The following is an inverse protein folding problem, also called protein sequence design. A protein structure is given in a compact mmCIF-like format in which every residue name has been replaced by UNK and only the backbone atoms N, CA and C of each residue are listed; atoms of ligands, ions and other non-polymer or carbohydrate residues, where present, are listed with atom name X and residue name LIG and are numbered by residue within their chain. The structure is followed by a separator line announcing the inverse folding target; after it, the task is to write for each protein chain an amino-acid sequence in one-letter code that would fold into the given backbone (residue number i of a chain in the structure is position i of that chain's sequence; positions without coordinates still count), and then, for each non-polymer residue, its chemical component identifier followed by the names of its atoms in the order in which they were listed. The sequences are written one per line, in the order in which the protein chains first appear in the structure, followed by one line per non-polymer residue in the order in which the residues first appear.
data_IF_348364064413
#
_entry.id   IF_348364064413
#
_cell.length_a   1.000
_cell.length_b   1.000
_cell.length_c   1.000
_cell.angle_alpha   90.00
_cell.angle_beta   90.00
_cell.angle_gamma   90.00
#
_symmetry.space_group_name_H-M   'P 1'
#
loop_
_entity.id
_entity.type
_entity.pdbx_description
1 polymer ?
#
# COMPACT_ATOMS: atom_id res chain seq x y z
N UNK A 1 -17.04 -7.19 55.09
CA UNK A 1 -15.80 -7.28 53.19
C UNK A 1 -16.19 -7.05 51.98
N UNK A 2 -18.04 -6.84 51.60
CA UNK A 2 -18.54 -6.53 50.49
C UNK A 2 -18.18 -5.37 50.19
N UNK A 3 -18.21 -4.53 50.78
CA UNK A 3 -18.09 -2.60 50.00
C UNK A 3 -16.82 -2.61 49.56
N UNK A 4 -15.37 -2.74 50.02
CA UNK A 4 -14.69 -2.73 49.51
C UNK A 4 -14.14 -3.38 47.76
N UNK A 5 -14.78 -4.81 47.73
CA UNK A 5 -15.09 -5.36 46.64
C UNK A 5 -15.93 -4.64 45.40
N UNK A 6 -16.90 -4.10 45.94
CA UNK A 6 -17.97 -3.33 45.22
C UNK A 6 -17.12 -1.72 44.74
N UNK A 7 -16.39 -1.25 45.45
CA UNK A 7 -15.62 0.14 45.13
C UNK A 7 -14.63 -0.24 44.42
N UNK A 8 -13.59 -1.20 44.54
CA UNK A 8 -12.38 -1.87 43.38
C UNK A 8 -12.83 -2.33 42.11
N UNK A 9 -14.40 -2.55 42.13
CA UNK A 9 -15.15 -3.04 40.62
C UNK A 9 -15.12 -2.13 39.98
N UNK A 10 -15.95 -0.77 40.58
CA UNK A 10 -15.93 0.41 40.03
C UNK A 10 -15.41 1.40 39.60
N UNK A 11 -14.21 1.26 40.41
CA UNK A 11 -12.56 2.08 40.50
C UNK A 11 -12.08 1.20 38.57
N UNK A 12 -12.06 -0.24 38.45
CA UNK A 12 -11.84 -1.49 37.62
C UNK A 12 -13.03 -0.87 36.57
N UNK A 13 -13.94 -0.93 36.11
CA UNK A 13 -15.08 0.02 35.28
C UNK A 13 -14.67 1.03 35.03
N UNK A 14 -14.41 1.86 35.72
CA UNK A 14 -14.19 3.47 35.34
C UNK A 14 -12.67 3.65 34.12
N UNK A 15 -11.72 2.64 34.56
CA UNK A 15 -10.49 2.28 34.07
C UNK A 15 -10.38 2.08 33.19
N UNK A 16 -11.28 1.07 32.69
CA UNK A 16 -11.39 0.41 31.49
C UNK A 16 -12.19 1.62 30.53
N UNK A 17 -13.29 1.99 30.79
CA UNK A 17 -14.40 2.99 30.21
C UNK A 17 -13.28 4.10 29.62
N UNK A 18 -12.49 4.53 30.69
CA UNK A 18 -11.25 5.76 29.99
C UNK A 18 -10.59 5.08 29.31
N UNK A 19 -10.14 3.76 29.20
CA UNK A 19 -9.11 3.83 28.52
C UNK A 19 -9.68 3.41 26.67
N UNK A 20 -10.86 2.37 26.61
CA UNK A 20 -11.57 2.54 25.70
C UNK A 20 -11.82 3.67 24.56
N UNK A 21 -12.03 4.77 25.45
CA UNK A 21 -12.71 6.32 24.93
C UNK A 21 -11.25 6.75 24.35
N UNK A 22 -9.69 6.19 24.91
CA UNK A 22 -8.93 7.08 24.73
C UNK A 22 -8.36 6.36 23.25
N UNK A 23 -8.52 4.74 23.59
CA UNK A 23 -8.47 4.04 22.32
C UNK A 23 -8.98 4.41 21.20
N UNK A 24 -10.52 4.67 21.27
CA UNK A 24 -11.34 5.38 19.99
C UNK A 24 -10.87 6.18 19.29
N UNK A 25 -10.46 7.35 20.22
CA UNK A 25 -10.36 8.69 19.89
C UNK A 25 -8.92 8.18 18.96
N UNK A 26 -7.84 7.62 18.76
CA UNK A 26 -6.75 7.00 17.89
C UNK A 26 -7.33 7.13 16.40
N UNK A 27 -8.56 6.57 16.46
CA UNK A 27 -8.89 6.41 14.56
C UNK A 27 -9.71 7.29 14.01
N UNK A 28 -9.53 8.19 14.44
CA UNK A 28 -10.24 9.94 13.83
C UNK A 28 -8.89 10.42 13.04
N UNK A 29 -7.88 9.88 12.97
CA UNK A 29 -6.81 10.36 12.61
C UNK A 29 -6.20 10.24 11.12
N UNK A 30 -7.26 9.40 10.84
CA UNK A 30 -6.93 8.47 9.46
C UNK A 30 -7.68 9.18 8.42
N UNK A 31 -8.57 9.83 8.34
CA UNK A 31 -9.57 10.51 7.07
C UNK A 31 -8.47 11.90 6.63
N UNK A 32 -7.78 11.66 5.60
CA UNK A 32 -6.99 12.97 5.09
C UNK A 32 -8.49 13.27 3.64
N UNK A 33 -8.43 14.56 3.83
CA UNK A 33 -9.34 15.01 3.55
C UNK A 33 -9.29 14.93 1.58
N UNK A 34 -9.91 14.17 0.77
CA UNK A 34 -9.99 13.98 -0.76
C UNK A 34 -9.32 14.76 -1.49
N UNK A 35 -9.97 16.34 -1.16
CA UNK A 35 -9.31 17.21 -1.96
C UNK A 35 -8.05 17.15 -1.82
N UNK A 36 -6.99 17.06 -0.64
CA UNK A 36 -5.22 17.02 -0.73
C UNK A 36 -5.12 15.97 -1.92
N UNK A 37 -5.56 14.81 -1.62
CA UNK A 37 -4.87 13.79 -2.74
C UNK A 37 -5.44 13.99 -4.01
N UNK A 38 -6.34 14.80 -4.58
CA UNK A 38 -6.51 14.51 -5.98
C UNK A 38 -5.59 15.88 -6.49
N UNK A 39 -5.21 16.89 -5.63
CA UNK A 39 -4.06 17.92 -5.92
C UNK A 39 -2.89 17.56 -6.23
N UNK A 40 -2.33 16.16 -5.18
CA UNK A 40 -0.96 15.80 -5.27
C UNK A 40 -1.00 14.86 -6.13
N UNK A 41 -2.34 14.39 -7.25
CA UNK A 41 -2.23 13.15 -8.32
C UNK A 41 -2.05 14.75 -9.78
N UNK A 42 -2.71 15.59 -9.43
CA UNK A 42 -2.56 16.17 -10.44
C UNK A 42 -1.00 17.03 -10.73
N UNK A 43 -0.53 17.13 -9.44
CA UNK A 43 0.73 18.10 -9.14
C UNK A 43 2.01 16.66 -9.89
N UNK A 44 1.78 15.47 -9.92
CA UNK A 44 2.32 14.59 -10.49
C UNK A 44 2.18 14.33 -11.72
N UNK A 45 1.27 14.57 -12.33
CA UNK A 45 0.75 14.07 -13.46
C UNK A 45 1.36 15.41 -15.00
N UNK A 46 1.30 16.72 -13.86
CA UNK A 46 2.00 17.50 -14.26
C UNK A 46 3.63 17.51 -14.34
N UNK A 47 4.09 17.42 -13.13
CA UNK A 47 5.69 16.94 -13.41
C UNK A 47 5.68 16.21 -14.17
N UNK A 48 4.98 15.21 -14.98
CA UNK A 48 5.90 13.90 -15.59
C UNK A 48 5.17 14.57 -17.62
N UNK A 49 4.02 15.62 -17.63
CA UNK A 49 4.18 16.27 -18.64
C UNK A 49 5.60 16.71 -18.90
N UNK A 50 5.89 17.41 -17.99
CA UNK A 50 7.32 18.01 -18.41
C UNK A 50 8.49 17.41 -18.13
N UNK A 51 8.58 16.38 -17.53
CA UNK A 51 9.39 14.71 -18.05
C UNK A 51 9.48 14.70 -19.29
N UNK A 52 8.15 14.28 -19.69
CA UNK A 52 8.08 13.74 -20.96
C UNK A 52 8.69 14.71 -21.83
N UNK A 53 8.09 16.02 -22.03
CA UNK A 53 8.80 16.86 -22.95
C UNK A 53 10.05 16.92 -22.71
N UNK A 54 11.14 16.96 -21.51
CA UNK A 54 12.69 17.14 -21.06
C UNK A 54 12.80 15.69 -21.75
N UNK A 55 12.57 14.74 -21.96
CA UNK A 55 12.93 13.03 -22.40
C UNK A 55 12.56 13.47 -23.91
N UNK A 56 11.52 13.86 -24.70
CA UNK A 56 11.55 13.80 -26.20
C UNK A 56 12.39 14.88 -26.74
N UNK A 57 12.74 15.78 -25.92
CA UNK A 57 13.80 16.78 -26.94
C UNK A 57 15.30 16.26 -26.49
N UNK A 58 15.64 15.62 -25.54
CA UNK A 58 16.61 14.94 -25.07
C UNK A 58 17.19 13.50 -26.60
N UNK A 59 16.24 12.86 -26.24
CA UNK A 59 15.85 12.25 -27.67
C UNK A 59 16.00 12.75 -28.74
N UNK A 60 15.69 13.65 -29.21
CA UNK A 60 15.19 14.70 -30.90
C UNK A 60 17.04 15.09 -30.86
N UNK A 61 17.35 15.77 -29.88
CA UNK A 61 18.82 16.15 -29.43
C UNK A 61 19.88 14.93 -30.01
N UNK A 62 19.92 13.78 -29.51
CA UNK A 62 20.64 12.64 -29.74
C UNK A 62 20.55 11.99 -31.01
N UNK A 63 19.29 12.00 -31.64
CA UNK A 63 19.29 11.58 -32.48
C UNK A 63 19.26 12.17 -34.12
N UNK A 64 19.55 14.06 -33.76
CA UNK A 64 19.60 14.58 -34.90
C UNK A 64 21.25 15.33 -34.30
N UNK A 65 22.13 14.99 -33.63
CA UNK A 65 23.23 15.02 -33.12
C UNK A 65 24.17 13.67 -34.46
N UNK A 66 23.44 12.12 -34.35
CA UNK A 66 23.80 11.08 -34.93
C UNK A 66 23.65 11.26 -36.13
N UNK A 67 22.86 12.21 -36.63
CA UNK A 67 22.40 12.59 -38.29
C UNK A 67 23.71 13.31 -38.61
N UNK A 68 23.66 14.34 -37.63
CA UNK A 68 24.76 15.17 -38.20
C UNK A 68 26.62 14.26 -38.05
N UNK A 69 27.03 13.56 -37.30
CA UNK A 69 27.82 12.40 -36.89
C UNK A 69 28.14 11.86 -38.60
N UNK A 70 26.37 11.07 -39.08
CA UNK A 70 26.72 10.75 -40.35
C UNK A 70 27.10 11.33 -41.63
N UNK A 71 26.77 12.70 -41.72
CA UNK A 71 26.82 13.61 -42.90
C UNK A 71 28.57 14.34 -42.49
N UNK A 72 28.61 14.25 -41.21
CA UNK A 72 30.70 14.47 -41.21
C UNK A 72 31.51 13.94 -42.00
N UNK A 73 30.90 12.06 -42.07
CA UNK A 73 31.29 10.89 -42.30
C UNK A 73 31.55 10.72 -43.78
N UNK A 74 30.56 11.62 -44.57
CA UNK A 74 30.07 11.05 -45.56
C UNK A 74 28.92 10.23 -45.75
N UNK A 75 28.46 9.64 -45.23
CA UNK A 75 27.60 8.28 -45.66
C UNK A 75 26.33 8.57 -45.99
N UNK A 76 26.11 10.49 -45.38
CA UNK A 76 24.67 10.91 -46.18
C UNK A 76 24.89 12.24 -47.03
N UNK A 77 23.86 12.74 -47.63
CA UNK A 77 24.13 13.91 -48.70
C UNK A 77 23.34 14.96 -47.37
N UNK A 78 23.34 16.31 -47.73
CA UNK A 78 23.26 17.36 -47.12
C UNK A 78 21.67 17.44 -47.46
N UNK A 79 21.19 17.03 -48.58
CA UNK A 79 20.01 16.80 -48.79
C UNK A 79 19.19 16.03 -47.82
N UNK A 80 19.62 14.58 -47.84
CA UNK A 80 19.32 13.66 -46.74
C UNK A 80 19.41 13.83 -45.64
N UNK A 81 20.28 14.44 -45.10
CA UNK A 81 20.36 15.05 -43.72
C UNK A 81 19.38 15.76 -43.10
N UNK A 82 18.96 16.99 -44.02
CA UNK A 82 17.95 17.28 -43.31
C UNK A 82 16.92 16.77 -43.25
N UNK A 83 16.44 16.09 -44.51
CA UNK A 83 15.15 15.02 -44.27
C UNK A 83 15.21 14.42 -43.33
N UNK A 84 16.33 13.85 -43.04
CA UNK A 84 15.76 13.05 -41.75
C UNK A 84 15.52 13.84 -40.49
N UNK A 85 16.71 14.95 -40.51
CA UNK A 85 16.40 15.85 -39.22
C UNK A 85 14.49 16.53 -39.28
N UNK A 86 14.32 16.85 -39.94
CA UNK A 86 12.73 16.92 -40.37
C UNK A 86 11.85 16.15 -39.67
N UNK A 87 12.06 14.68 -40.23
CA UNK A 87 11.50 13.21 -39.71
C UNK A 87 11.43 13.19 -38.33
N UNK A 88 12.77 13.20 -37.91
CA UNK A 88 13.10 12.95 -36.49
C UNK A 88 12.06 13.87 -35.30
N UNK A 89 12.14 15.25 -36.16
CA UNK A 89 11.51 16.58 -35.58
C UNK A 89 9.83 16.30 -35.40
N UNK A 90 9.17 15.71 -36.30
CA UNK A 90 7.67 15.68 -36.64
C UNK A 90 7.51 14.49 -36.07
N UNK A 91 8.19 13.65 -35.55
CA UNK A 91 8.19 12.05 -34.87
C UNK A 91 8.23 12.51 -33.26
N UNK A 92 9.27 13.23 -33.12
CA UNK A 92 9.02 14.15 -31.32
C UNK A 92 7.99 14.70 -31.03
N UNK A 93 7.80 15.87 -32.16
CA UNK A 93 6.74 16.78 -31.77
C UNK A 93 5.60 15.78 -31.72
N UNK A 94 5.41 14.74 -32.61
CA UNK A 94 4.01 14.27 -32.26
C UNK A 94 3.65 13.26 -30.99
N UNK A 95 5.03 12.83 -30.47
CA UNK A 95 4.91 11.95 -29.46
C UNK A 95 4.46 12.59 -28.09
N UNK A 96 5.21 14.47 -28.55
CA UNK A 96 5.17 15.09 -27.35
C UNK A 96 3.59 15.64 -27.43
N UNK A 97 2.85 15.67 -28.30
CA UNK A 97 1.57 16.18 -28.49
C UNK A 97 1.10 15.22 -28.12
N UNK A 98 0.72 13.91 -28.61
CA UNK A 98 0.33 12.85 -28.00
C UNK A 98 0.19 12.13 -26.62
N UNK A 99 1.59 12.43 -25.43
CA UNK A 99 1.65 11.97 -24.45
C UNK A 99 1.04 12.79 -23.54
N UNK A 100 1.16 13.94 -23.87
CA UNK A 100 0.98 15.27 -23.25
C UNK A 100 -1.00 15.49 -23.00
N UNK A 101 -1.47 15.31 -24.46
CA UNK A 101 -2.98 15.04 -24.45
C UNK A 101 -3.97 14.05 -23.43
N UNK A 102 -2.79 12.78 -23.59
CA UNK A 102 -3.52 11.66 -22.46
C UNK A 102 -3.44 12.42 -20.82
N UNK A 103 -2.51 12.72 -20.60
CA UNK A 103 -1.91 13.37 -19.42
C UNK A 103 -3.27 14.21 -19.08
N UNK A 104 -3.50 15.29 -20.30
CA UNK A 104 -4.07 16.20 -19.71
C UNK A 104 -5.74 15.77 -19.74
N UNK A 105 -6.10 14.89 -20.50
CA UNK A 105 -7.24 13.94 -20.43
C UNK A 105 -7.39 13.50 -18.83
N UNK A 106 -6.40 12.84 -18.28
CA UNK A 106 -6.65 12.40 -16.80
C UNK A 106 -6.77 13.03 -15.80
N UNK A 107 -5.81 14.16 -16.24
CA UNK A 107 -6.00 15.53 -15.41
C UNK A 107 -7.65 16.31 -14.68
N UNK A 108 -8.36 16.28 -16.52
CA UNK A 108 -9.62 16.66 -16.41
C UNK A 108 -10.41 15.59 -16.08
N UNK A 109 -10.56 14.87 -15.80
CA UNK A 109 -10.88 13.21 -15.42
C UNK A 109 -11.06 13.41 -13.75
N UNK A 110 -9.79 13.60 -13.15
CA UNK A 110 -9.51 13.94 -11.93
C UNK A 110 -10.71 15.22 -11.57
N UNK A 111 -10.37 16.02 -12.02
CA UNK A 111 -11.24 17.47 -11.85
C UNK A 111 -12.46 17.25 -11.82
N UNK A 112 -12.91 16.09 -12.49
CA UNK A 112 -14.48 16.09 -12.56
C UNK A 112 -14.85 15.00 -11.75
N UNK A 113 -13.96 14.43 -11.79
CA UNK A 113 -14.38 13.10 -10.46
C UNK A 113 -13.32 13.00 -9.30
N UNK A 114 -14.13 13.82 -8.17
CA UNK A 114 -13.09 14.13 -7.04
C UNK A 114 -12.03 12.64 -6.99
N UNK A 115 -12.70 11.24 -7.12
CA UNK A 115 -12.20 9.88 -7.55
C UNK A 115 -11.83 9.38 -8.58
N UNK A 116 -10.83 9.48 -8.75
CA UNK A 116 -10.83 8.21 -9.87
C UNK A 116 -9.89 7.33 -9.47
N UNK A 117 -10.44 6.34 -9.18
CA UNK A 117 -9.13 4.85 -9.01
C UNK A 117 -8.66 4.84 -10.43
N UNK A 118 -7.95 5.81 -10.80
CA UNK A 118 -6.48 4.85 -11.83
C UNK A 118 -5.77 4.10 -11.59
N UNK A 119 -5.85 2.71 -12.08
CA UNK A 119 -5.41 1.84 -11.75
C UNK A 119 -4.03 2.16 -11.82
N UNK A 120 -2.70 2.56 -11.08
CA UNK A 120 -1.52 3.07 -11.37
C UNK A 120 -0.91 2.12 -10.98
N UNK A 121 -0.48 0.92 -12.14
CA UNK A 121 0.36 -0.24 -11.57
C UNK A 121 1.54 0.18 -10.62
N UNK A 122 0.65 -0.01 -9.61
CA UNK A 122 1.50 0.36 -8.44
C UNK A 122 2.65 -0.09 -7.59
N UNK A 123 3.72 0.48 -8.20
CA UNK A 123 4.97 -0.06 -7.60
C UNK A 123 5.20 0.58 -6.44
N UNK A 124 4.76 0.75 -5.66
CA UNK A 124 4.42 1.11 -4.41
C UNK A 124 4.34 -0.44 -3.67
N UNK A 125 5.28 -0.62 -2.33
CA UNK A 125 4.63 -1.92 -1.54
C UNK A 125 3.97 -1.46 -0.33
N UNK A 126 2.95 -2.58 -0.32
CA UNK A 126 2.39 -1.60 1.36
C UNK A 126 2.30 -3.07 2.05
N UNK A 127 2.06 -3.17 3.22
CA UNK A 127 1.89 -3.99 4.31
C UNK A 127 0.54 -3.98 4.42
N UNK A 128 0.22 -5.26 4.32
CA UNK A 128 -1.27 -6.09 4.63
C UNK A 128 -1.38 -6.75 6.14
N UNK A 129 -2.12 -6.19 7.05
CA UNK A 129 -2.48 -6.97 8.05
C UNK A 129 -4.00 -7.41 8.38
N UNK A 130 -4.07 -9.17 8.48
CA UNK A 130 -5.22 -9.21 8.27
C UNK A 130 -5.42 -10.05 7.10
N UNK A 131 -6.37 -11.25 6.79
CA UNK A 131 -6.87 -11.45 5.56
C UNK A 131 -7.87 -10.60 5.16
N UNK A 132 -7.54 -10.14 4.00
CA UNK A 132 -8.42 -9.64 3.13
C UNK A 132 -10.05 -10.26 2.97
N UNK A 133 -11.13 -9.70 3.56
CA UNK A 133 -12.52 -10.81 3.39
C UNK A 133 -13.00 -10.67 1.41
N UNK A 134 -11.75 -10.39 0.86
CA UNK A 134 -12.13 -9.71 -0.46
C UNK A 134 -10.85 -11.10 -1.35
N UNK A 135 -11.55 -11.73 -2.22
CA UNK A 135 -11.46 -12.82 -3.25
C UNK A 135 -10.45 -12.14 -4.07
N UNK A 136 -9.68 -10.79 -4.39
CA UNK A 136 -8.82 -10.41 -5.05
C UNK A 136 -7.45 -10.16 -4.18
N UNK A 137 -7.14 -10.82 -3.04
CA UNK A 137 -6.27 -10.51 -2.29
C UNK A 137 -6.10 -11.84 -1.78
N UNK A 138 -4.32 -12.37 -1.55
CA UNK A 138 -3.97 -14.03 -1.04
C UNK A 138 -4.44 -14.14 0.43
N UNK A 139 -4.58 -15.08 0.89
CA UNK A 139 -4.96 -15.30 2.53
C UNK A 139 -3.84 -15.28 2.98
N UNK A 140 -2.81 -14.24 3.02
CA UNK A 140 -1.63 -14.53 4.06
C UNK A 140 -2.23 -13.38 5.07
N UNK A 141 -1.83 -13.45 6.06
CA UNK A 141 -2.25 -12.55 7.38
C UNK A 141 -1.49 -11.45 7.57
N UNK A 142 -0.33 -11.59 7.07
CA UNK A 142 0.48 -10.42 6.92
C UNK A 142 1.27 -10.19 5.59
N UNK A 143 0.60 -9.80 4.81
CA UNK A 143 1.49 -9.49 3.03
C UNK A 143 2.46 -8.39 3.53
N UNK A 144 3.44 -8.88 2.75
CA UNK A 144 4.44 -7.21 1.92
C UNK A 144 4.88 -7.28 0.79
N UNK A 145 4.52 -6.62 0.20
CA UNK A 145 5.24 -6.74 -1.51
C UNK A 145 3.93 -5.63 -2.06
N UNK A 146 4.45 -5.53 -3.41
CA UNK A 146 3.89 -4.84 -4.73
C UNK A 146 2.28 -5.19 -4.74
N UNK A 147 1.26 -4.35 -5.21
CA UNK A 147 -0.02 -4.72 -5.37
C UNK A 147 -0.51 -5.63 -6.29
N UNK A 148 -0.10 -5.81 -7.49
CA UNK A 148 0.12 -6.61 -8.76
C UNK A 148 0.55 -7.98 -7.82
N UNK A 149 1.32 -8.25 -6.96
CA UNK A 149 2.09 -9.60 -6.55
C UNK A 149 0.91 -9.74 -5.85
N UNK A 150 -0.18 -9.20 -4.78
CA UNK A 150 -0.92 -9.65 -3.84
C UNK A 150 -2.21 -10.56 -4.60
N UNK A 151 -1.62 -11.61 -5.20
CA UNK A 151 -2.79 -12.63 -6.22
C UNK A 151 -3.85 -13.26 -5.60
N UNK A 152 -5.30 -13.38 -6.14
CA UNK A 152 -5.92 -13.61 -5.17
C UNK A 152 -6.15 -15.12 -4.84
N UNK A 153 -6.83 -15.43 -3.23
CA UNK A 153 -7.41 -16.24 -2.98
C UNK A 153 -6.93 -17.96 -3.81
N UNK A 154 -6.17 -18.50 -3.78
CA UNK A 154 -6.15 -19.62 -4.31
C UNK A 154 -7.11 -21.15 -3.24
N UNK A 155 -8.21 -20.93 -3.84
CA UNK A 155 -8.89 -22.04 -2.86
C UNK A 155 -8.56 -23.38 -2.74
N UNK A 156 -7.80 -24.11 -4.07
CA UNK A 156 -7.38 -25.59 -3.66
C UNK A 156 -5.50 -25.36 -3.63
N UNK A 157 -5.71 -25.29 -2.18
CA UNK A 157 -4.51 -25.88 -1.01
C UNK A 157 -4.03 -26.91 -0.52
N UNK A 158 -3.72 -27.65 -1.09
CA UNK A 158 -2.74 -29.05 -0.21
C UNK A 158 -2.25 -28.81 0.43
N UNK A 159 -1.42 -28.03 0.44
CA UNK A 159 -0.94 -27.41 1.77
C UNK A 159 -1.10 -26.52 2.45
N UNK A 160 -1.31 -26.03 4.02
CA UNK A 160 -1.69 -24.78 4.35
C UNK A 160 -0.55 -24.65 5.72
N UNK A 161 -0.38 -23.50 6.23
CA UNK A 161 0.49 -22.99 7.39
C UNK A 161 0.48 -21.69 7.96
N UNK A 162 -0.13 -21.91 9.20
CA UNK A 162 -0.59 -21.35 10.10
C UNK A 162 0.49 -20.95 11.30
N UNK A 163 0.56 -19.64 11.37
CA UNK A 163 1.03 -19.06 12.78
C UNK A 163 0.17 -19.15 13.64
N UNK A 164 0.07 -19.72 14.91
CA UNK A 164 -0.32 -20.08 16.33
C UNK A 164 0.13 -19.08 17.31
N UNK A 165 -0.41 -18.62 17.81
CA UNK A 165 -0.18 -17.87 19.10
C UNK A 165 -1.00 -18.29 20.35
N UNK A 166 -0.46 -18.81 21.67
CA UNK A 166 -1.66 -19.36 22.14
C UNK A 166 -0.61 -18.33 24.06
N UNK A 167 -2.24 -18.34 24.66
CA UNK A 167 -1.56 -17.90 26.13
C UNK A 167 -2.19 -18.11 27.12
N UNK A 168 -2.15 -18.75 28.15
CA UNK A 168 -2.78 -19.27 29.07
C UNK A 168 -2.93 -18.81 30.39
N UNK A 169 -3.64 -19.71 31.35
CA UNK A 169 -3.19 -19.81 32.84
C UNK A 169 -3.22 -21.77 33.15
N UNK A 170 -1.93 -21.92 33.84
CA UNK A 170 -2.56 -23.50 34.23
C UNK A 170 -2.43 -23.58 35.89
N UNK A 171 -3.74 -24.04 36.43
CA UNK A 171 -4.16 -24.10 37.73
C UNK A 171 -4.73 -25.30 38.04
N UNK A 172 -4.07 -25.83 39.25
CA UNK A 172 -4.61 -27.28 39.69
C UNK A 172 -5.96 -26.85 40.72
N UNK A 173 -7.20 -27.62 40.82
CA UNK A 173 -8.56 -27.57 40.89
C UNK A 173 -8.29 -28.52 42.12
N UNK A 174 -8.80 -28.17 43.40
CA UNK A 174 -8.71 -29.56 44.30
C UNK A 174 -10.50 -29.89 44.67
N UNK A 175 -10.65 -31.02 44.28
CA UNK A 175 -11.68 -31.27 44.62
C UNK A 175 -12.39 -31.08 46.35
N UNK A 176 -13.48 -30.27 45.78
CA UNK A 176 -14.46 -29.38 47.04
C UNK A 176 -13.86 -28.02 47.40
N UNK A 177 -13.19 -27.66 47.15
CA UNK A 177 -12.79 -26.05 47.10
C UNK A 177 -12.56 -25.88 46.49
N UNK A 178 -12.91 -23.65 46.48
CA UNK A 178 -13.25 -22.40 45.17
C UNK A 178 -11.49 -22.43 44.85
N UNK A 179 -11.61 -21.58 43.65
CA UNK A 179 -10.54 -21.40 43.19
C UNK A 179 -9.85 -20.31 43.77
N UNK A 180 -10.45 -19.12 44.78
CA UNK A 180 -9.82 -18.39 45.43
C UNK A 180 -9.36 -18.48 46.72
N UNK A 181 -9.59 -20.00 47.32
CA UNK A 181 -9.59 -20.12 48.56
C UNK A 181 -8.47 -21.71 48.50
N UNK A 182 -7.80 -22.06 47.48
CA UNK A 182 -6.99 -22.75 47.26
C UNK A 182 -5.58 -22.56 47.54
N UNK A 183 -4.97 -23.61 48.03
CA UNK A 183 -3.41 -23.20 48.96
C UNK A 183 -1.92 -22.49 47.25
N UNK A 184 -3.20 -23.04 45.96
CA UNK A 184 -2.13 -22.38 44.93
C UNK A 184 -2.50 -20.82 44.15
N UNK A 185 -1.58 -20.17 44.19
CA UNK A 185 -1.90 -18.98 43.50
C UNK A 185 -2.86 -19.09 42.06
N UNK A 186 -3.98 -18.16 41.78
CA UNK A 186 -4.26 -18.07 40.79
C UNK A 186 -3.98 -17.46 40.00
N UNK A 187 -3.83 -17.49 38.94
CA UNK A 187 -2.78 -17.12 37.53
C UNK A 187 -1.15 -17.34 38.11
N UNK A 188 -0.88 -18.26 39.30
CA UNK A 188 0.77 -18.59 39.77
C UNK A 188 1.72 -18.85 38.35
N UNK A 189 0.76 -19.83 36.90
CA UNK A 189 1.86 -20.17 36.22
C UNK A 189 0.78 -19.75 34.95
N UNK A 190 1.18 -19.57 33.78
CA UNK A 190 1.09 -19.27 33.08
C UNK A 190 1.90 -19.51 32.02
N UNK A 191 1.37 -19.76 30.52
CA UNK A 191 1.89 -20.13 29.44
C UNK A 191 1.86 -19.28 27.88
N UNK A 192 2.83 -19.09 27.43
CA UNK A 192 3.00 -18.17 26.33
C UNK A 192 3.74 -18.85 25.22
N UNK A 193 3.36 -19.66 24.17
CA UNK A 193 3.05 -20.84 23.52
C UNK A 193 2.81 -19.82 21.79
N UNK A 194 3.98 -20.29 20.69
CA UNK A 194 4.52 -19.62 19.61
C UNK A 194 4.35 -20.78 18.63
N UNK A 195 3.41 -21.20 17.88
CA UNK A 195 3.50 -22.68 17.15
C UNK A 195 3.41 -22.39 15.70
N UNK A 196 4.02 -22.96 15.00
CA UNK A 196 4.01 -22.89 13.46
C UNK A 196 2.75 -24.73 13.06
N UNK A 197 1.88 -24.35 12.77
CA UNK A 197 0.79 -25.27 12.13
C UNK A 197 1.10 -25.84 10.80
N UNK A 198 1.67 -27.04 10.18
CA UNK A 198 1.30 -26.66 8.86
C UNK A 198 0.45 -28.34 9.06
N UNK A 199 -0.13 -28.73 7.59
CA UNK A 199 -1.42 -29.25 6.90
C UNK A 199 -0.87 -29.10 5.48
#
# INVERSE_FOLDING_TARGET
MSFKKRTVMQTITRIITVAIIALSIQLTYAQEPDDKQTNVKIEILEKEKERIKAHERDLLRAEVEAINKRLDRGEISREESERLKNQAAEKHAANIENRVAIIDNKIALLNRNERVDMETDSTAYYIRIGGSGDDETNDDFIYFGKRNNDKPRRYDKRTTSDLVFAIGFNNALIDGEDLDDSPYKLAGSGFVELGWAWK
#
